data_IF_764531531707
#
_entry.id   IF_764531531707
#
_cell.length_a   1.000
_cell.length_b   1.000
_cell.length_c   1.000
_cell.angle_alpha   90.00
_cell.angle_beta   90.00
_cell.angle_gamma   90.00
#
_symmetry.space_group_name_H-M   'P 1'
#
loop_
_entity.id
_entity.type
_entity.pdbx_description
1 polymer ?
#
# COMPACT_ATOMS: atom_id res chain seq x y z
N UNK A 1 -7.19 -18.83 53.19
CA UNK A 1 -6.46 -19.07 52.10
C UNK A 1 -6.52 -18.58 50.74
N UNK A 2 -7.37 -17.44 50.14
CA UNK A 2 -7.39 -16.78 49.18
C UNK A 2 -6.74 -15.88 48.43
N UNK A 3 -6.17 -15.10 49.42
CA UNK A 3 -4.92 -14.22 49.41
C UNK A 3 -3.58 -14.63 49.40
N UNK A 4 -3.53 -15.52 49.52
CA UNK A 4 -1.83 -16.15 49.77
C UNK A 4 -1.49 -16.76 47.89
N UNK A 5 -2.96 -17.25 47.54
CA UNK A 5 -2.83 -18.16 46.06
C UNK A 5 -2.57 -16.87 45.27
N UNK A 6 -3.50 -15.73 45.52
CA UNK A 6 -3.52 -14.25 44.91
C UNK A 6 -1.45 -14.18 44.14
N UNK A 7 -1.55 -14.05 45.38
CA UNK A 7 0.25 -13.51 45.68
C UNK A 7 1.41 -14.61 44.57
N UNK A 8 0.91 -15.33 45.09
CA UNK A 8 1.57 -16.31 43.84
C UNK A 8 1.49 -16.27 42.34
N UNK A 9 0.04 -16.40 42.17
CA UNK A 9 -0.03 -16.33 40.88
C UNK A 9 0.33 -14.87 40.15
N UNK A 10 0.66 -13.56 41.10
CA UNK A 10 1.12 -12.26 40.41
C UNK A 10 2.55 -12.54 40.55
N UNK A 11 2.99 -13.21 41.31
CA UNK A 11 4.40 -13.18 41.45
C UNK A 11 5.20 -14.02 40.28
N UNK A 12 4.53 -15.56 39.64
CA UNK A 12 4.55 -16.19 38.47
C UNK A 12 4.37 -15.15 37.68
N UNK A 13 3.74 -14.58 37.32
CA UNK A 13 3.38 -13.94 36.22
C UNK A 13 4.12 -12.93 35.66
N UNK A 14 4.51 -12.09 36.74
CA UNK A 14 5.48 -11.25 36.94
C UNK A 14 6.92 -11.97 36.42
N UNK A 15 6.84 -13.03 37.26
CA UNK A 15 8.67 -13.69 36.63
C UNK A 15 7.97 -13.98 35.46
N UNK A 16 7.14 -14.37 34.47
CA UNK A 16 6.97 -14.75 33.07
C UNK A 16 7.56 -13.25 32.23
N UNK A 17 6.65 -12.47 32.82
CA UNK A 17 7.25 -11.05 31.69
C UNK A 17 8.65 -10.92 31.81
N UNK A 18 9.54 -11.13 32.84
CA UNK A 18 10.89 -11.05 32.73
C UNK A 18 11.80 -11.89 32.14
N UNK A 19 11.38 -12.75 31.61
CA UNK A 19 12.20 -14.16 30.87
C UNK A 19 12.13 -13.58 29.65
N UNK A 20 11.30 -13.27 29.04
CA UNK A 20 11.37 -12.63 27.69
C UNK A 20 11.78 -11.41 27.00
N UNK A 21 13.09 -11.44 26.89
CA UNK A 21 14.16 -10.84 26.11
C UNK A 21 13.66 -10.74 24.98
N UNK A 22 13.01 -9.25 24.56
CA UNK A 22 12.86 -9.12 22.87
C UNK A 22 14.08 -9.31 22.21
N UNK A 23 13.97 -10.33 21.34
CA UNK A 23 15.31 -10.11 20.46
C UNK A 23 14.97 -9.28 19.42
N UNK A 24 15.52 -7.74 19.27
CA UNK A 24 15.57 -6.90 17.93
C UNK A 24 16.59 -7.96 16.83
N UNK A 25 15.82 -8.26 15.95
CA UNK A 25 16.92 -8.78 14.75
C UNK A 25 17.19 -7.39 13.95
N UNK A 26 18.27 -7.06 13.14
CA UNK A 26 18.11 -6.18 11.80
C UNK A 26 18.82 -7.06 10.92
N UNK A 27 17.35 -6.69 10.14
CA UNK A 27 17.48 -7.13 8.81
C UNK A 27 18.24 -6.28 7.75
N UNK A 28 19.07 -7.59 7.10
CA UNK A 28 19.56 -6.57 5.63
C UNK A 28 18.47 -6.62 4.86
N UNK A 29 17.62 -5.72 4.57
CA UNK A 29 17.06 -5.18 2.91
C UNK A 29 17.68 -4.97 2.29
N UNK A 30 18.75 -4.56 2.08
CA UNK A 30 19.43 -4.68 0.60
C UNK A 30 19.32 -5.37 -0.45
N UNK A 31 18.67 -4.83 -1.73
CA UNK A 31 18.37 -6.10 -2.88
C UNK A 31 19.50 -5.88 -3.59
N UNK A 32 19.78 -7.10 -4.16
CA UNK A 32 20.89 -7.73 -5.23
C UNK A 32 20.82 -8.46 -6.07
N UNK A 33 20.66 -8.33 -7.21
CA UNK A 33 20.51 -8.86 -8.56
C UNK A 33 21.96 -10.10 -8.32
N UNK A 34 21.46 -11.23 -8.06
CA UNK A 34 22.66 -12.15 -8.06
C UNK A 34 23.23 -13.06 -9.22
N UNK A 35 24.14 -12.61 -10.05
CA UNK A 35 24.41 -13.85 -11.21
C UNK A 35 24.47 -15.35 -10.96
N UNK A 36 23.72 -16.52 -11.61
CA UNK A 36 24.10 -17.25 -11.53
C UNK A 36 23.40 -18.29 -10.33
N UNK A 37 22.00 -17.38 -9.92
CA UNK A 37 20.95 -17.67 -8.88
C UNK A 37 19.66 -17.33 -9.20
N UNK A 38 18.74 -17.71 -8.90
CA UNK A 38 17.62 -17.02 -8.61
C UNK A 38 17.66 -15.88 -8.07
N UNK A 39 16.69 -15.02 -8.91
CA UNK A 39 16.44 -13.58 -8.22
C UNK A 39 15.10 -13.38 -7.73
N UNK A 40 14.42 -13.50 -6.63
CA UNK A 40 13.47 -12.94 -6.49
C UNK A 40 12.90 -11.65 -6.30
N UNK A 41 12.24 -11.24 -6.84
CA UNK A 41 11.32 -9.77 -7.00
C UNK A 41 10.13 -10.19 -5.69
N UNK A 42 10.27 -9.54 -4.69
CA UNK A 42 8.71 -9.32 -3.47
C UNK A 42 8.39 -7.75 -3.75
N UNK A 43 7.35 -7.92 -4.54
CA UNK A 43 6.69 -7.00 -5.01
C UNK A 43 5.33 -6.37 -4.05
N UNK A 44 5.50 -5.86 -2.88
CA UNK A 44 4.05 -5.01 -2.09
C UNK A 44 3.43 -4.29 -2.38
N UNK A 45 2.07 -4.56 -2.41
CA UNK A 45 0.97 -3.92 -3.27
C UNK A 45 -0.35 -4.21 -2.07
N UNK A 46 -1.10 -3.55 -2.58
CA UNK A 46 -2.62 -3.42 -2.27
C UNK A 46 -3.35 -3.63 -3.53
N UNK A 47 -5.11 -4.26 -3.38
CA UNK A 47 -5.81 -4.16 -4.72
C UNK A 47 -7.20 -3.39 -3.85
N UNK A 48 -7.12 -2.47 -4.39
CA UNK A 48 -8.32 -1.61 -3.91
C UNK A 48 -9.26 -1.46 -4.74
N UNK A 49 -10.40 -2.19 -5.01
CA UNK A 49 -11.72 -2.35 -6.15
C UNK A 49 -12.15 -0.84 -5.87
N UNK A 50 -12.09 -0.28 -6.54
CA UNK A 50 -13.35 1.20 -6.79
C UNK A 50 -15.00 0.79 -7.20
N UNK A 51 -15.52 0.28 -5.85
CA UNK A 51 -16.39 -0.46 -5.59
C UNK A 51 -16.45 -2.19 -5.91
N UNK A 52 -17.24 -2.79 -5.53
CA UNK A 52 -17.39 -4.42 -5.71
C UNK A 52 -18.30 -4.61 -4.64
N UNK A 53 -17.67 -5.31 -3.67
CA UNK A 53 -19.18 -5.74 -2.35
C UNK A 53 -19.48 -3.99 -1.25
N UNK A 54 -18.52 -3.37 -1.51
CA UNK A 54 -18.70 -1.86 -0.72
C UNK A 54 -18.63 -0.53 -1.94
N UNK A 55 -19.49 0.23 -1.21
CA UNK A 55 -19.40 1.32 -2.65
C UNK A 55 -17.91 1.88 -2.25
N UNK A 56 -17.54 2.62 -3.54
CA UNK A 56 -15.86 3.60 -3.13
C UNK A 56 -15.81 4.25 -1.86
N UNK A 57 -16.74 4.87 -1.49
CA UNK A 57 -16.62 5.72 -0.34
C UNK A 57 -16.51 4.72 0.87
N UNK A 58 -17.67 3.96 1.30
CA UNK A 58 -17.06 2.51 2.07
C UNK A 58 -16.00 2.10 2.36
N UNK A 59 -15.83 1.85 1.22
CA UNK A 59 -14.17 1.11 0.66
C UNK A 59 -13.19 2.26 1.27
N UNK A 60 -13.39 3.83 1.13
CA UNK A 60 -12.29 4.84 1.41
C UNK A 60 -12.52 4.77 2.79
N UNK A 61 -13.64 5.27 3.76
CA UNK A 61 -13.30 5.76 4.93
C UNK A 61 -13.13 4.13 6.14
N UNK A 62 -13.55 2.81 5.47
CA UNK A 62 -13.60 1.81 6.15
C UNK A 62 -14.63 1.80 6.94
N UNK A 63 -15.91 2.20 6.47
CA UNK A 63 -17.47 1.91 6.74
C UNK A 63 -17.82 0.12 6.19
N UNK A 64 -19.21 0.09 6.81
CA UNK A 64 -19.46 -1.07 6.71
C UNK A 64 -18.82 -2.26 6.63
N UNK A 65 -18.32 -2.78 8.00
CA UNK A 65 -16.74 -3.70 7.36
C UNK A 65 -17.47 -5.18 8.16
N UNK A 66 -18.53 -5.36 8.52
CA UNK A 66 -19.42 -6.36 8.64
C UNK A 66 -19.44 -7.17 7.10
N UNK A 67 -19.56 -6.76 5.71
CA UNK A 67 -19.87 -6.82 4.53
C UNK A 67 -18.27 -7.41 4.32
N UNK A 68 -16.89 -6.32 4.49
CA UNK A 68 -16.05 -6.88 4.49
C UNK A 68 -14.81 -5.62 5.07
N UNK A 69 -13.86 -6.25 5.97
CA UNK A 69 -12.46 -5.54 6.28
C UNK A 69 -11.77 -5.15 5.49
N UNK A 70 -12.06 -3.77 5.10
CA UNK A 70 -11.18 -2.90 4.53
C UNK A 70 -11.24 -1.35 4.71
N UNK A 71 -10.59 -0.58 4.46
CA UNK A 71 -9.82 1.06 4.63
C UNK A 71 -8.91 1.79 3.74
N UNK A 72 -9.05 1.65 2.41
CA UNK A 72 -7.85 2.75 1.86
C UNK A 72 -7.21 3.50 2.46
N UNK A 73 -7.99 4.51 2.81
CA UNK A 73 -7.55 5.76 4.28
C UNK A 73 -6.36 4.62 4.91
N UNK A 74 -6.40 3.89 5.57
CA UNK A 74 -5.58 3.47 6.72
C UNK A 74 -4.73 2.59 5.96
N UNK A 75 -4.67 2.02 4.64
CA UNK A 75 -3.37 1.96 3.93
C UNK A 75 -2.95 2.64 3.72
N UNK A 76 -3.03 3.77 2.61
CA UNK A 76 -2.50 5.03 2.08
C UNK A 76 -1.82 6.05 3.39
N UNK A 77 -2.43 5.26 4.71
CA UNK A 77 -1.83 6.48 5.88
C UNK A 77 -0.07 5.44 6.28
N UNK A 78 -0.80 4.21 6.43
CA UNK A 78 0.08 3.65 7.07
C UNK A 78 1.60 3.12 5.88
N UNK A 79 1.32 3.26 4.62
CA UNK A 79 2.23 3.08 3.37
C UNK A 79 3.44 4.10 3.80
N UNK A 80 3.01 5.50 4.24
CA UNK A 80 3.86 6.59 3.94
C UNK A 80 5.11 6.19 5.18
N UNK A 81 4.80 6.06 6.46
CA UNK A 81 5.46 5.50 7.29
C UNK A 81 6.40 4.72 7.57
N UNK A 82 5.97 3.18 6.89
CA UNK A 82 6.29 2.19 6.36
C UNK A 82 7.77 2.66 5.39
N UNK A 83 7.45 3.24 4.36
CA UNK A 83 7.97 3.02 3.88
C UNK A 83 9.53 4.22 3.94
N UNK A 84 9.22 5.43 4.93
CA UNK A 84 10.10 6.13 5.58
C UNK A 84 10.66 5.33 6.69
N UNK A 85 10.47 4.29 7.32
CA UNK A 85 11.33 3.33 8.42
C UNK A 85 12.36 2.67 7.47
N UNK A 86 12.30 2.51 6.54
CA UNK A 86 13.48 1.57 5.72
C UNK A 86 13.57 1.99 4.60
N UNK A 87 14.29 2.47 3.77
CA UNK A 87 15.08 3.28 2.72
C UNK A 87 14.82 1.98 1.81
N UNK A 88 15.56 0.49 1.53
CA UNK A 88 15.11 -0.32 0.74
C UNK A 88 13.41 -0.60 0.56
N UNK A 89 12.65 -0.05 1.43
CA UNK A 89 11.34 -0.65 0.60
C UNK A 89 10.63 -0.24 0.00
N UNK A 90 10.32 -0.85 -0.65
CA UNK A 90 9.25 -0.82 -2.25
C UNK A 90 7.72 -1.13 -1.84
N UNK A 91 6.94 -0.04 -2.70
CA UNK A 91 5.33 -0.53 -2.68
C UNK A 91 4.49 0.05 -3.96
N UNK A 92 4.25 -0.88 -4.53
CA UNK A 92 3.39 -0.03 -5.76
C UNK A 92 2.06 -0.20 -5.14
N UNK A 93 1.48 1.26 -6.23
CA UNK A 93 -0.04 1.57 -6.00
C UNK A 93 -0.81 1.60 -7.40
N UNK A 94 -1.96 1.76 -7.98
CA UNK A 94 -2.82 1.59 -8.96
C UNK A 94 -3.65 2.87 -8.62
N UNK A 95 -4.68 2.14 -8.11
CA UNK A 95 -6.33 3.14 -8.40
C UNK A 95 -6.10 4.62 -8.09
N UNK A 96 -5.91 5.31 -9.09
CA UNK A 96 -5.91 7.10 -8.59
C UNK A 96 -7.42 7.52 -8.18
N UNK A 97 -8.18 6.78 -8.29
CA UNK A 97 -9.60 7.33 -7.48
C UNK A 97 -9.59 7.49 -6.70
N UNK A 98 -8.90 6.57 -5.40
CA UNK A 98 -8.18 6.51 -4.31
C UNK A 98 -7.47 7.56 -3.73
N UNK A 99 -5.91 7.12 -4.79
CA UNK A 99 -4.99 7.94 -4.24
C UNK A 99 -5.26 9.93 -4.35
N UNK A 100 -5.78 9.82 -5.26
CA UNK A 100 -6.02 11.59 -5.50
C UNK A 100 -7.22 11.79 -4.64
N UNK A 101 -8.20 11.17 -4.10
CA UNK A 101 -8.88 11.53 -2.87
C UNK A 101 -8.05 11.74 -1.51
N UNK A 102 -7.55 10.53 -1.75
CA UNK A 102 -6.36 10.44 0.00
C UNK A 102 -5.84 11.85 -0.51
N UNK A 103 -5.11 12.14 -1.55
CA UNK A 103 -4.14 12.98 -1.82
C UNK A 103 -4.45 14.63 -1.23
N UNK A 104 -5.72 15.12 -1.87
CA UNK A 104 -6.68 16.25 -1.53
C UNK A 104 -6.43 17.12 0.12
N UNK A 105 -6.72 15.46 0.65
CA UNK A 105 -6.97 15.48 2.37
C UNK A 105 -5.51 15.68 3.08
N UNK A 106 -4.21 15.44 2.50
CA UNK A 106 -3.11 15.47 2.88
C UNK A 106 -1.79 16.94 2.85
N UNK A 107 -1.51 17.25 4.14
CA UNK A 107 -0.76 18.54 4.40
C UNK A 107 0.39 18.46 3.40
N UNK A 108 0.48 19.44 3.07
CA UNK A 108 1.94 20.07 2.31
C UNK A 108 3.18 19.28 2.84
N UNK A 109 3.19 18.74 4.44
CA UNK A 109 4.73 18.31 4.55
C UNK A 109 3.98 16.73 4.03
N UNK A 110 2.94 16.54 4.31
CA UNK A 110 2.81 14.82 3.31
C UNK A 110 3.36 14.60 1.86
N UNK A 111 2.23 15.72 1.79
CA UNK A 111 2.74 15.21 0.15
C UNK A 111 4.07 15.64 -0.08
N UNK A 112 4.96 16.56 0.36
CA UNK A 112 6.23 16.57 -0.03
C UNK A 112 7.35 15.49 0.29
N UNK A 113 6.78 14.71 1.50
CA UNK A 113 7.11 13.22 1.95
C UNK A 113 6.80 12.14 0.48
N UNK A 114 5.66 12.25 0.09
CA UNK A 114 5.61 11.36 -1.02
C UNK A 114 5.80 11.43 -2.45
N UNK A 115 6.05 12.55 -2.36
CA UNK A 115 6.91 13.64 -3.58
C UNK A 115 8.17 13.02 -3.38
N UNK A 116 9.05 12.82 -2.55
CA UNK A 116 10.33 12.45 -2.33
C UNK A 116 10.26 10.55 -2.45
N UNK A 117 9.67 10.36 -1.47
CA UNK A 117 9.05 8.60 -2.21
C UNK A 117 8.81 8.16 -3.36
N UNK A 118 8.65 9.00 -4.45
CA UNK A 118 8.38 8.49 -5.39
C UNK A 118 9.26 9.08 -6.51
N UNK A 119 9.98 10.26 -6.31
CA UNK A 119 11.05 10.21 -6.84
C UNK A 119 12.43 9.54 -6.75
N UNK A 120 12.63 8.52 -5.02
CA UNK A 120 13.59 7.46 -4.70
C UNK A 120 12.98 6.18 -5.34
N UNK A 121 11.83 6.39 -6.00
CA UNK A 121 11.55 4.90 -6.47
C UNK A 121 11.29 3.73 -5.20
N UNK A 122 10.67 4.87 -4.09
CA UNK A 122 9.98 3.41 -3.18
C UNK A 122 8.97 3.51 -3.34
N UNK A 123 8.29 4.48 -3.74
CA UNK A 123 6.63 4.10 -4.28
C UNK A 123 6.38 4.46 -5.36
N UNK A 124 5.65 3.54 -6.07
CA UNK A 124 5.25 4.02 -7.60
C UNK A 124 4.21 3.78 -8.11
N UNK A 125 3.63 5.03 -8.84
CA UNK A 125 2.36 4.75 -9.13
C UNK A 125 2.32 4.10 -10.65
N UNK A 126 1.80 2.75 -11.21
CA UNK A 126 1.82 1.78 -11.81
C UNK A 126 -0.04 1.75 -12.39
N UNK A 127 0.16 1.33 -13.82
CA UNK A 127 -1.38 1.51 -14.33
C UNK A 127 -1.36 3.19 -14.52
N UNK A 128 -1.83 3.72 -13.65
CA UNK A 128 -2.58 5.41 -12.90
C UNK A 128 -4.05 5.58 -13.99
N UNK A 129 -4.31 4.78 -14.28
CA UNK A 129 -5.89 5.02 -14.62
C UNK A 129 -6.67 5.58 -13.46
N UNK A 130 -7.99 6.25 -12.98
CA UNK A 130 -8.70 5.89 -12.11
C UNK A 130 -9.15 4.85 -11.55
N UNK A 131 -9.36 3.56 -12.11
CA UNK A 131 -9.10 2.06 -11.85
C UNK A 131 -8.67 0.98 -12.75
N UNK A 132 -8.65 -0.02 -12.50
CA UNK A 132 -8.25 -1.30 -13.22
C UNK A 132 -9.92 -1.47 -13.72
N UNK A 133 -9.47 -1.37 -15.25
CA UNK A 133 -10.85 -1.27 -15.72
C UNK A 133 -10.75 -2.37 -16.41
N UNK A 134 -12.20 -3.48 -16.30
CA UNK A 134 -12.50 -4.57 -17.05
C UNK A 134 -12.17 -3.99 -18.49
N UNK A 135 -11.64 -5.23 -19.23
CA UNK A 135 -10.75 -5.46 -20.53
C UNK A 135 -11.97 -6.14 -21.60
N UNK A 136 -12.85 -6.73 -20.99
CA UNK A 136 -13.93 -7.40 -21.94
C UNK A 136 -15.00 -7.01 -22.19
N UNK A 137 -15.66 -5.91 -21.08
CA UNK A 137 -16.76 -4.84 -21.57
C UNK A 137 -16.69 -3.51 -21.96
N UNK A 138 -16.04 -3.09 -21.62
CA UNK A 138 -15.81 -1.21 -21.54
C UNK A 138 -15.57 -1.10 -23.22
N UNK A 139 -16.16 0.41 -23.72
CA UNK A 139 -15.67 0.63 -24.87
C UNK A 139 -13.97 1.31 -24.62
N UNK A 140 -13.04 1.10 -25.76
CA UNK A 140 -11.85 1.39 -26.17
C UNK A 140 -11.48 3.12 -25.17
N UNK A 141 -12.63 3.86 -25.97
CA UNK A 141 -12.68 5.25 -25.29
C UNK A 141 -12.78 5.58 -24.11
N UNK A 142 -14.12 4.55 -23.59
CA UNK A 142 -13.87 4.87 -21.79
C UNK A 142 -12.71 4.01 -21.21
N UNK A 143 -12.04 3.45 -21.55
CA UNK A 143 -10.49 2.75 -20.81
C UNK A 143 -9.21 3.81 -21.11
N UNK A 144 -9.74 4.89 -22.19
CA UNK A 144 -8.81 6.04 -22.75
C UNK A 144 -9.17 7.13 -21.86
N UNK A 145 -9.93 7.20 -21.85
CA UNK A 145 -10.79 8.35 -21.05
C UNK A 145 -10.38 8.33 -19.17
N UNK A 146 -10.62 7.18 -18.82
CA UNK A 146 -10.22 6.81 -17.08
C UNK A 146 -8.93 6.81 -17.19
N UNK A 147 -8.13 6.39 -18.20
CA UNK A 147 -6.91 6.55 -18.00
C UNK A 147 -6.07 7.72 -18.28
N UNK A 148 -6.59 8.45 -19.28
CA UNK A 148 -5.94 9.86 -19.13
C UNK A 148 -6.22 10.85 -18.28
N UNK A 149 -7.72 10.81 -17.25
CA UNK A 149 -8.13 11.45 -16.48
C UNK A 149 -6.48 10.98 -15.04
N UNK A 150 -6.60 9.54 -15.14
CA UNK A 150 -5.68 9.47 -13.70
C UNK A 150 -4.62 10.09 -13.78
N UNK A 151 -3.67 9.85 -15.20
CA UNK A 151 -2.28 10.17 -16.03
C UNK A 151 -2.19 11.81 -15.77
N UNK A 152 -3.39 12.30 -16.27
CA UNK A 152 -3.36 13.67 -16.55
C UNK A 152 -2.75 14.46 -14.98
N UNK A 153 -3.53 13.58 -13.56
CA UNK A 153 -3.27 13.78 -12.22
C UNK A 153 -1.90 13.46 -11.97
N UNK A 154 -0.68 12.55 -11.92
CA UNK A 154 0.21 12.41 -12.19
C UNK A 154 1.40 13.16 -12.60
N UNK A 155 1.24 13.32 -13.79
CA UNK A 155 2.14 15.00 -14.88
C UNK A 155 1.98 15.83 -14.02
N UNK A 156 0.91 16.35 -13.78
CA UNK A 156 0.79 17.73 -13.10
C UNK A 156 1.17 17.52 -11.51
N UNK A 157 1.22 17.06 -10.87
CA UNK A 157 1.74 17.17 -9.40
C UNK A 157 2.85 16.65 -9.40
N UNK A 158 3.39 15.67 -10.16
CA UNK A 158 4.75 15.13 -9.84
C UNK A 158 5.79 15.57 -10.95
N UNK A 159 5.34 15.75 -11.93
CA UNK A 159 5.92 16.62 -12.98
C UNK A 159 7.13 15.43 -13.49
N UNK A 160 6.65 13.78 -14.02
CA UNK A 160 6.88 12.74 -14.42
C UNK A 160 8.50 12.89 -14.31
N UNK A 161 9.09 12.83 -13.22
CA UNK A 161 10.82 12.06 -13.40
C UNK A 161 10.72 10.98 -14.57
N UNK A 162 11.77 10.84 -15.60
CA UNK A 162 11.94 9.88 -16.22
C UNK A 162 11.85 8.46 -15.43
N UNK A 163 10.92 7.62 -16.04
CA UNK A 163 10.66 6.64 -15.13
C UNK A 163 9.26 6.26 -14.94
N UNK A 164 8.22 6.75 -14.73
CA UNK A 164 7.10 6.63 -14.83
C UNK A 164 6.29 5.89 -16.30
N UNK A 165 6.16 7.22 -16.96
CA UNK A 165 5.99 6.83 -18.40
C UNK A 165 5.72 5.07 -19.09
N UNK A 166 6.96 4.50 -18.49
CA UNK A 166 7.40 3.29 -18.96
C UNK A 166 6.55 2.08 -17.67
N UNK A 167 5.99 3.08 -16.97
CA UNK A 167 4.94 1.53 -15.95
C UNK A 167 3.57 2.02 -15.66
N UNK A 168 3.33 2.80 -16.43
CA UNK A 168 1.97 3.23 -16.54
C UNK A 168 1.11 2.94 -17.84
N UNK A 169 1.48 1.17 -18.49
CA UNK A 169 1.02 0.52 -19.13
C UNK A 169 0.44 -0.29 -18.38
N UNK A 170 -0.68 -1.02 -18.57
CA UNK A 170 -1.35 -1.83 -17.82
C UNK A 170 -1.02 -3.53 -17.24
N UNK A 171 -1.02 -3.59 -16.12
CA UNK A 171 -0.16 -4.77 -15.90
C UNK A 171 -1.38 -5.74 -16.07
N UNK A 172 -1.85 -6.28 -17.97
CA UNK A 172 -2.41 -7.33 -17.88
C UNK A 172 -2.47 -8.54 -17.53
N UNK A 173 -3.17 -9.24 -16.49
CA UNK A 173 -3.32 -11.06 -16.78
C UNK A 173 -2.47 -10.70 -15.40
N UNK A 174 -3.52 -11.34 -14.27
CA UNK A 174 -3.45 -12.10 -12.75
C UNK A 174 -2.57 -10.97 -11.97
N UNK A 175 -3.39 -9.68 -11.46
CA UNK A 175 -3.31 -9.85 -10.22
C UNK A 175 -4.93 -10.53 -9.51
N UNK A 176 -4.32 -11.94 -9.61
CA UNK A 176 -4.60 -12.78 -9.00
C UNK A 176 -5.43 -12.46 -7.32
N UNK A 177 -6.18 -12.57 -7.21
CA UNK A 177 -7.53 -11.76 -6.02
C UNK A 177 -6.43 -12.77 -5.00
N UNK A 178 -5.48 -12.47 -4.37
CA UNK A 178 -5.11 -12.55 -3.27
C UNK A 178 -5.11 -11.55 -2.21
N UNK A 179 -6.92 -11.95 -2.23
CA UNK A 179 -7.44 -11.19 -0.30
C UNK A 179 -7.01 -12.13 0.68
N UNK A 180 -5.68 -11.09 1.34
CA UNK A 180 -4.94 -10.99 2.55
C UNK A 180 -6.18 -11.45 3.57
#
# INVERSE_FOLDING_TARGET
>A
MAVHGAWILILVTLMSIWCVEPKYIIYNTTSKIVPGKLNVHLVAHTHDDVGWLKTVDQYYVGSNNSIQGACVQNVLDSIVPALLADKNRKFIYVEQAFFQRWWRDQSETVQETVKRLLNSGQLELINGGMCMHDEAAPHYIDMIDQTTLGHRFVKREFKSPQGLVGKLIPLDILQCKLTC
#
